data_IF_287767036697
#
_entry.id   IF_287767036697
#
_cell.length_a   1.000
_cell.length_b   1.000
_cell.length_c   1.000
_cell.angle_alpha   90.00
_cell.angle_beta   90.00
_cell.angle_gamma   90.00
#
_symmetry.space_group_name_H-M   'P 1'
#
loop_
_entity.id
_entity.type
_entity.pdbx_description
1 polymer ?
#
# COMPACT_ATOMS: atom_id res chain seq x y z
N UNK A 1 14.09 3.77 4.50
CA UNK A 1 13.55 3.18 3.56
C UNK A 1 13.14 3.80 2.51
N UNK A 2 12.90 3.37 1.46
CA UNK A 2 12.23 3.88 0.22
C UNK A 2 11.81 3.24 -0.64
N UNK A 3 10.93 3.74 -1.94
CA UNK A 3 10.66 2.74 -2.94
C UNK A 3 11.48 2.00 -3.25
N UNK A 4 12.41 3.09 -3.91
CA UNK A 4 13.89 3.09 -5.07
C UNK A 4 14.79 2.23 -4.25
N UNK A 5 15.27 2.00 -2.96
CA UNK A 5 15.53 1.37 -1.98
C UNK A 5 15.60 -0.37 -1.75
N UNK A 6 14.19 -0.64 -2.17
CA UNK A 6 13.47 -2.31 -1.74
C UNK A 6 13.63 -2.49 -3.11
N UNK A 7 13.65 -1.51 -4.38
CA UNK A 7 13.94 -2.44 -5.93
C UNK A 7 15.23 -2.62 -5.81
N UNK A 8 16.18 -1.48 -5.18
CA UNK A 8 17.69 -2.33 -5.54
C UNK A 8 18.26 -3.09 -4.54
N UNK A 9 17.26 -3.49 -3.40
CA UNK A 9 17.46 -4.52 -2.55
C UNK A 9 17.20 -5.70 -3.50
N UNK A 10 15.76 -5.97 -3.62
CA UNK A 10 15.53 -6.81 -4.25
C UNK A 10 16.10 -7.26 -6.39
N UNK A 11 16.56 -6.20 -6.42
CA UNK A 11 17.31 -6.39 -7.61
C UNK A 11 18.89 -6.96 -7.58
N UNK A 12 19.79 -6.74 -5.71
CA UNK A 12 20.70 -6.99 -5.88
C UNK A 12 20.32 -8.61 -5.71
N UNK A 13 19.43 -9.02 -4.75
CA UNK A 13 18.80 -10.56 -4.20
C UNK A 13 18.47 -11.54 -5.72
N UNK A 14 17.72 -10.79 -6.71
CA UNK A 14 17.68 -11.36 -7.97
C UNK A 14 19.01 -12.06 -8.61
N UNK A 15 19.93 -11.47 -8.60
CA UNK A 15 21.19 -10.90 -9.10
C UNK A 15 22.00 -12.37 -8.68
N UNK A 16 22.42 -12.14 -7.20
CA UNK A 16 22.78 -13.01 -6.50
C UNK A 16 22.65 -14.93 -6.26
N UNK A 17 20.99 -14.64 -6.69
CA UNK A 17 20.48 -16.25 -7.11
C UNK A 17 20.45 -16.49 -8.21
N UNK A 18 21.01 -15.56 -9.00
CA UNK A 18 20.86 -15.54 -10.60
C UNK A 18 19.85 -16.17 -11.49
N UNK A 19 18.87 -16.18 -10.95
CA UNK A 19 17.28 -16.68 -11.33
C UNK A 19 17.04 -15.78 -12.62
N UNK A 20 16.83 -16.95 -13.82
CA UNK A 20 16.14 -16.37 -15.17
C UNK A 20 14.99 -17.35 -15.41
N UNK A 21 14.16 -16.99 -16.36
CA UNK A 21 13.36 -17.43 -17.27
C UNK A 21 12.08 -17.54 -16.00
N UNK A 22 11.62 -16.71 -15.50
CA UNK A 22 11.09 -16.12 -14.32
C UNK A 22 9.41 -15.54 -14.81
N UNK A 23 8.72 -16.47 -14.56
CA UNK A 23 7.53 -15.98 -14.66
C UNK A 23 7.07 -15.25 -13.15
N UNK A 24 7.03 -13.86 -13.20
CA UNK A 24 6.51 -13.02 -12.18
C UNK A 24 4.96 -12.85 -12.04
N UNK A 25 4.79 -13.41 -10.59
CA UNK A 25 3.64 -13.16 -10.02
C UNK A 25 3.76 -11.61 -9.18
N UNK A 26 2.61 -10.56 -9.37
CA UNK A 26 2.64 -9.42 -8.07
C UNK A 26 1.69 -9.05 -7.60
N UNK A 27 1.39 -8.92 -6.28
CA UNK A 27 0.37 -8.22 -5.79
C UNK A 27 0.33 -7.06 -4.55
N UNK A 28 -0.18 -6.29 -4.96
CA UNK A 28 0.06 -5.16 -3.61
C UNK A 28 1.86 -4.39 -3.86
N UNK A 29 2.49 -4.37 -2.57
CA UNK A 29 3.95 -4.00 -2.86
C UNK A 29 4.43 -5.00 -3.58
N UNK A 30 4.49 -5.69 -3.56
CA UNK A 30 4.93 -6.70 -4.56
C UNK A 30 4.80 -6.74 -6.09
N UNK A 31 3.75 -6.30 -6.81
CA UNK A 31 3.68 -5.88 -7.82
C UNK A 31 4.18 -4.10 -7.91
N UNK A 32 4.05 -3.48 -7.13
CA UNK A 32 4.91 -2.42 -7.35
C UNK A 32 6.62 -2.31 -7.56
N UNK A 33 7.37 -3.34 -6.58
CA UNK A 33 8.31 -3.58 -6.51
C UNK A 33 8.90 -4.28 -7.97
N UNK A 34 7.57 -5.23 -8.14
CA UNK A 34 8.26 -6.42 -9.23
C UNK A 34 8.92 -5.93 -10.57
N UNK A 35 7.15 -5.27 -11.13
CA UNK A 35 6.87 -4.35 -12.39
C UNK A 35 8.47 -3.15 -12.53
N UNK A 36 9.19 -2.49 -11.36
CA UNK A 36 10.08 -2.36 -11.22
C UNK A 36 11.67 -3.07 -11.61
N UNK A 37 11.08 -4.55 -10.92
CA UNK A 37 12.27 -5.16 -11.41
C UNK A 37 12.49 -5.53 -12.79
N UNK A 38 11.53 -6.34 -13.31
CA UNK A 38 11.27 -6.33 -14.60
C UNK A 38 12.00 -5.34 -15.67
N UNK A 39 11.36 -4.05 -15.56
CA UNK A 39 12.05 -2.83 -16.37
C UNK A 39 13.67 -3.13 -15.85
N UNK A 40 14.51 -3.06 -14.46
CA UNK A 40 15.04 -2.87 -14.59
C UNK A 40 16.18 -3.91 -14.89
N UNK A 41 15.92 -5.36 -15.25
CA UNK A 41 16.29 -6.51 -15.80
C UNK A 41 15.42 -7.36 -16.36
N UNK A 42 14.89 -7.08 -17.39
CA UNK A 42 13.42 -7.67 -18.45
C UNK A 42 14.43 -8.93 -18.99
N UNK A 43 15.54 -9.09 -19.20
CA UNK A 43 16.28 -10.99 -19.91
C UNK A 43 16.07 -11.54 -19.23
N UNK A 44 15.21 -11.53 -17.62
CA UNK A 44 15.20 -12.32 -16.55
C UNK A 44 13.75 -12.95 -16.23
N UNK A 45 13.05 -12.20 -17.43
CA UNK A 45 11.50 -12.29 -16.78
C UNK A 45 10.85 -12.73 -18.41
N UNK A 46 10.02 -13.85 -18.36
CA UNK A 46 9.21 -14.38 -19.56
C UNK A 46 8.18 -14.24 -19.35
N UNK A 47 7.43 -14.17 -18.11
CA UNK A 47 5.09 -13.69 -18.13
C UNK A 47 5.94 -12.86 -16.80
N UNK A 48 4.34 -12.19 -17.06
CA UNK A 48 4.17 -11.27 -15.96
C UNK A 48 2.96 -11.38 -15.62
N UNK A 49 2.67 -11.48 -14.40
CA UNK A 49 1.07 -11.71 -13.85
C UNK A 49 0.97 -10.62 -12.81
N UNK A 50 -0.13 -9.74 -12.84
CA UNK A 50 -0.37 -8.84 -11.91
C UNK A 50 -1.81 -8.57 -11.23
N UNK A 51 -1.83 -8.62 -9.98
CA UNK A 51 -3.05 -9.05 -9.86
C UNK A 51 -3.58 -7.73 -8.00
N UNK A 52 -4.46 -6.97 -8.21
CA UNK A 52 -5.03 -5.77 -7.38
C UNK A 52 -3.44 -5.12 -6.74
N UNK A 53 -2.64 -4.44 -7.96
CA UNK A 53 -1.63 -3.65 -7.72
C UNK A 53 -1.86 -2.62 -8.89
N UNK A 54 -0.36 -2.08 -8.92
CA UNK A 54 -0.26 -0.71 -10.25
C UNK A 54 0.90 -0.35 -9.74
N UNK A 55 1.27 0.62 -11.75
CA UNK A 55 2.24 1.45 -11.09
C UNK A 55 1.69 2.66 -11.19
N UNK A 56 1.75 3.21 -9.88
CA UNK A 56 1.35 5.06 -9.80
C UNK A 56 2.24 5.62 -10.63
N UNK A 57 1.38 6.78 -11.36
CA UNK A 57 2.28 7.59 -11.96
C UNK A 57 1.32 8.98 -12.42
N UNK A 58 1.72 10.00 -11.68
CA UNK A 58 0.56 11.23 -11.50
C UNK A 58 1.02 12.32 -11.63
N UNK A 59 2.12 13.14 -13.18
CA UNK A 59 2.92 13.69 -13.44
C UNK A 59 2.19 15.09 -13.43
N UNK A 60 0.31 15.21 -13.66
CA UNK A 60 -0.05 16.26 -14.04
C UNK A 60 -0.66 16.52 -12.58
N UNK A 61 -0.26 16.47 -11.14
CA UNK A 61 -1.36 16.56 -10.17
C UNK A 61 -1.51 17.92 -10.13
N UNK A 62 -2.62 18.69 -10.21
CA UNK A 62 -3.04 20.08 -10.10
C UNK A 62 -1.74 20.71 -8.69
N UNK A 63 -1.24 22.39 -9.20
CA UNK A 63 -0.45 22.07 -7.53
C UNK A 63 -1.39 22.26 -6.19
N UNK A 64 -2.63 23.07 -6.78
CA UNK A 64 -3.75 22.82 -5.11
C UNK A 64 -3.95 21.85 -4.97
N UNK A 65 -3.91 21.08 -5.47
CA UNK A 65 -4.11 19.17 -4.85
C UNK A 65 -2.79 19.56 -4.35
N UNK A 66 -1.83 19.18 -4.87
CA UNK A 66 -0.14 19.10 -4.24
C UNK A 66 0.03 19.50 -2.78
N UNK A 67 -0.17 21.35 -2.63
CA UNK A 67 -0.75 22.07 -1.57
C UNK A 67 -1.48 21.66 -0.49
N UNK A 68 -2.59 21.16 -1.06
CA UNK A 68 -3.97 20.44 -0.13
C UNK A 68 -3.71 19.48 0.85
N UNK A 69 -2.72 18.58 -0.42
CA UNK A 69 -2.56 16.79 0.41
C UNK A 69 -1.23 17.53 1.54
N UNK A 70 -0.09 18.15 1.07
CA UNK A 70 0.42 18.19 1.83
C UNK A 70 0.57 19.10 3.66
N UNK A 71 -0.64 19.62 3.47
CA UNK A 71 -1.31 20.97 4.19
C UNK A 71 -1.77 19.91 5.39
N UNK A 72 -2.69 18.91 4.93
CA UNK A 72 -3.49 17.69 5.48
C UNK A 72 -2.74 17.10 6.31
N UNK A 73 -1.02 16.48 5.59
CA UNK A 73 -0.21 15.68 5.95
C UNK A 73 0.13 16.48 6.99
N UNK A 74 0.62 17.58 7.08
CA UNK A 74 1.43 18.17 8.23
C UNK A 74 0.70 18.53 9.23
N UNK A 75 -0.85 19.66 9.19
CA UNK A 75 -1.55 19.95 10.17
C UNK A 75 -2.65 19.66 10.19
N UNK A 76 -3.35 19.19 9.65
CA UNK A 76 -4.32 17.81 9.99
C UNK A 76 -4.45 16.61 11.35
N UNK A 77 -5.41 16.57 12.23
CA UNK A 77 -5.15 15.54 12.98
C UNK A 77 -4.73 14.21 12.57
N UNK A 78 -4.01 13.56 13.37
CA UNK A 78 -4.22 11.66 12.51
C UNK A 78 -5.51 11.21 12.63
N UNK A 79 -5.77 10.90 11.37
CA UNK A 79 -7.44 10.52 11.33
C UNK A 79 -7.66 9.49 12.18
N UNK A 80 -8.88 9.21 13.02
CA UNK A 80 -9.21 7.58 13.48
C UNK A 80 -9.42 6.66 12.21
N UNK A 81 -9.53 5.56 13.04
CA UNK A 81 -9.76 4.19 12.13
C UNK A 81 -10.87 4.11 11.46
N UNK A 82 -11.88 4.85 12.34
CA UNK A 82 -13.12 4.78 11.30
C UNK A 82 -13.46 5.87 10.31
N UNK A 83 -12.15 7.03 10.19
CA UNK A 83 -12.59 7.80 9.23
C UNK A 83 -11.71 6.77 7.88
N UNK A 84 -10.61 6.77 7.96
CA UNK A 84 -9.03 6.01 7.06
C UNK A 84 -10.36 5.06 6.64
N UNK A 85 -10.93 4.19 7.06
CA UNK A 85 -11.80 3.07 6.68
C UNK A 85 -13.00 3.86 5.48
N UNK A 86 -13.22 4.76 5.85
CA UNK A 86 -14.30 5.72 5.06
C UNK A 86 -13.65 6.55 3.87
N UNK A 87 -12.69 6.82 4.21
CA UNK A 87 -11.87 7.65 3.34
C UNK A 87 -11.78 6.26 1.98
N UNK A 88 -11.07 4.95 2.34
CA UNK A 88 -10.70 3.60 1.39
C UNK A 88 -12.13 3.74 0.89
N UNK A 89 -12.89 3.33 1.97
CA UNK A 89 -14.13 2.79 0.69
C UNK A 89 -14.71 4.01 -0.33
N UNK A 90 -14.21 5.15 -0.41
CA UNK A 90 -14.96 5.91 -1.44
C UNK A 90 -13.53 6.73 -2.58
N UNK A 91 -12.29 5.61 -2.45
CA UNK A 91 -11.26 6.20 -2.89
C UNK A 91 -11.80 5.95 -4.52
N UNK A 92 -12.73 5.81 -5.44
CA UNK A 92 -13.40 5.77 -6.52
C UNK A 92 -12.92 7.29 -7.17
N UNK A 93 -13.59 7.82 -6.01
CA UNK A 93 -13.46 9.47 -6.30
C UNK A 93 -12.50 10.50 -5.40
N UNK A 94 -11.67 11.06 -6.23
CA UNK A 94 -10.46 12.14 -5.50
C UNK A 94 -9.71 10.89 -4.82
N UNK A 95 -8.86 9.94 -5.82
CA UNK A 95 -7.83 8.80 -5.02
C UNK A 95 -6.57 9.18 -4.23
N UNK A 96 -6.14 10.51 -5.41
CA UNK A 96 -5.02 10.94 -4.17
C UNK A 96 -5.23 11.69 -2.27
N UNK A 97 -6.42 11.97 -2.43
CA UNK A 97 -7.07 12.76 -1.35
C UNK A 97 -7.22 11.81 -0.11
N UNK A 98 -7.95 10.41 -0.71
CA UNK A 98 -8.60 9.48 0.10
C UNK A 98 -7.57 8.95 -0.20
N UNK A 99 -6.42 8.97 -0.34
CA UNK A 99 -5.26 7.71 -0.14
C UNK A 99 -3.94 8.31 0.81
N UNK A 100 -4.19 9.87 1.00
CA UNK A 100 -3.43 10.65 1.73
C UNK A 100 -4.01 10.56 3.18
N UNK A 101 -5.28 9.82 3.35
CA UNK A 101 -5.43 9.70 5.27
C UNK A 101 -4.73 7.93 5.45
N UNK A 102 -4.97 7.50 4.17
CA UNK A 102 -4.14 5.79 4.75
C UNK A 102 -2.67 6.69 5.08
N UNK A 103 -2.09 6.82 4.14
CA UNK A 103 -0.62 7.36 4.61
C UNK A 103 -0.56 8.21 5.71
N UNK A 104 -1.24 8.95 6.31
CA UNK A 104 -0.95 9.53 7.21
C UNK A 104 -1.66 8.73 8.95
N UNK A 105 -2.63 8.19 8.56
CA UNK A 105 -2.95 7.14 9.42
C UNK A 105 -1.88 6.30 9.91
N UNK A 106 -1.24 5.74 8.73
CA UNK A 106 -0.36 4.54 8.94
C UNK A 106 0.95 5.43 9.59
N UNK A 107 1.29 6.09 9.04
CA UNK A 107 2.51 6.76 9.19
C UNK A 107 2.40 7.32 11.14
N UNK A 108 1.70 7.88 11.48
CA UNK A 108 1.70 8.53 12.70
C UNK A 108 0.48 7.88 13.38
N UNK A 109 0.39 6.80 13.06
CA UNK A 109 0.03 5.57 14.37
C UNK A 109 0.72 4.92 15.00
N UNK A 110 1.59 5.12 15.94
CA UNK A 110 2.64 4.41 16.47
C UNK A 110 2.70 3.24 16.93
N UNK A 111 1.11 2.62 17.27
CA UNK A 111 1.34 1.12 17.56
C UNK A 111 -0.28 0.93 16.79
N UNK A 112 0.13 0.51 15.14
CA UNK A 112 -0.74 0.72 14.23
C UNK A 112 -1.76 -0.55 14.89
N UNK A 113 -2.84 -0.75 14.58
CA UNK A 113 -3.74 -1.95 15.01
C UNK A 113 -4.28 -2.58 14.18
N UNK A 114 -2.97 -3.50 13.56
CA UNK A 114 -3.23 -4.20 12.31
C UNK A 114 -3.79 -5.85 11.93
N UNK A 115 -3.78 -6.37 13.37
CA UNK A 115 -4.89 -7.41 14.01
C UNK A 115 -6.38 -7.08 13.43
N UNK A 116 -6.79 -6.06 14.16
CA UNK A 116 -8.29 -5.25 14.22
C UNK A 116 -8.18 -4.70 12.83
N UNK A 117 -7.23 -4.49 12.08
CA UNK A 117 -7.61 -3.62 10.27
C UNK A 117 -7.87 -4.81 9.90
N UNK A 118 -7.13 -5.85 10.14
CA UNK A 118 -7.52 -6.80 9.04
C UNK A 118 -9.16 -7.50 9.24
N UNK A 119 -8.63 -7.64 10.58
CA UNK A 119 -10.68 -8.09 11.05
C UNK A 119 -11.48 -7.36 10.70
N UNK A 120 -11.20 -6.13 10.16
CA UNK A 120 -12.00 -5.37 9.59
C UNK A 120 -12.76 -5.43 8.45
N UNK A 121 -11.74 -5.61 7.59
CA UNK A 121 -11.49 -5.69 6.31
C UNK A 121 -12.27 -7.02 6.20
N UNK A 122 -11.59 -7.88 6.76
CA UNK A 122 -12.38 -9.29 6.20
C UNK A 122 -13.64 -9.75 6.55
N UNK A 123 -14.19 -9.48 7.53
CA UNK A 123 -15.60 -9.40 8.29
C UNK A 123 -16.56 -8.52 7.72
N UNK A 124 -16.20 -7.33 6.97
CA UNK A 124 -16.82 -6.42 6.53
C UNK A 124 -18.32 -6.03 7.23
N UNK A 125 -18.26 -5.70 8.80
CA UNK A 125 -19.29 -5.68 9.48
C UNK A 125 -20.04 -4.48 8.82
N UNK A 126 -21.26 -4.08 9.47
CA UNK A 126 -22.43 -3.62 8.92
C UNK A 126 -22.01 -2.37 9.94
N UNK A 127 -22.01 -0.88 9.25
CA UNK A 127 -21.31 0.23 10.25
C UNK A 127 -22.12 0.66 11.33
N UNK A 128 -23.30 0.57 11.80
CA UNK A 128 -23.73 0.22 13.26
C UNK A 128 -23.12 -0.79 14.15
N UNK A 129 -23.09 -1.94 13.88
CA UNK A 129 -21.98 -2.90 14.73
C UNK A 129 -21.11 -2.60 15.01
N UNK A 130 -19.96 -2.34 13.97
CA UNK A 130 -19.02 -1.76 14.12
C UNK A 130 -18.61 -0.50 15.31
N UNK A 131 -19.83 0.48 14.91
CA UNK A 131 -19.76 1.93 15.91
C UNK A 131 -20.01 0.91 17.46
N UNK A 132 -21.25 0.29 17.75
CA UNK A 132 -20.81 -0.64 18.88
C UNK A 132 -20.17 -1.25 19.38
N UNK A 133 -19.36 -2.08 18.65
CA UNK A 133 -18.01 -3.09 18.97
C UNK A 133 -17.00 -2.20 19.02
N UNK A 134 -16.75 -0.99 18.76
CA UNK A 134 -15.70 -0.32 18.74
C UNK A 134 -16.17 0.78 20.11
N UNK A 135 -17.00 1.21 20.60
CA UNK A 135 -17.77 1.95 21.84
C UNK A 135 -17.47 0.48 23.04
N UNK A 136 -17.56 -0.41 22.99
CA UNK A 136 -17.64 -1.52 23.95
C UNK A 136 -15.67 -1.71 24.21
N UNK A 137 -15.46 -2.15 22.78
CA UNK A 137 -13.43 -2.36 22.98
C UNK A 137 -12.92 -0.85 23.70
N UNK A 138 -13.73 0.15 23.37
CA UNK A 138 -12.95 1.46 24.25
C UNK A 138 -13.25 2.01 25.76
N UNK A 139 -14.41 0.76 26.32
CA UNK A 139 -14.85 0.77 27.63
C UNK A 139 -14.30 -0.25 28.12
N UNK A 140 -13.53 -1.28 27.37
CA UNK A 140 -12.34 -2.35 27.90
C UNK A 140 -13.45 -3.29 28.45
N UNK A 141 -14.67 -3.67 27.70
CA UNK A 141 -15.69 -4.37 27.79
C UNK A 141 -15.91 -6.13 27.10
N UNK A 142 -15.27 -5.96 26.19
CA UNK A 142 -15.02 -6.98 25.05
C UNK A 142 -13.71 -6.61 23.57
N UNK A 143 -13.21 -7.93 23.51
CA UNK A 143 -12.31 -8.08 22.71
C UNK A 143 -13.29 -8.28 21.07
N UNK A 144 -13.74 -7.01 20.52
CA UNK A 144 -15.24 -7.33 19.73
C UNK A 144 -14.38 -8.25 18.27
N UNK A 145 -13.83 -8.48 18.14
CA UNK A 145 -13.39 -8.99 16.81
C UNK A 145 -12.66 -10.63 16.52
N UNK A 146 -13.18 -11.39 16.19
CA UNK A 146 -12.06 -12.85 16.10
C UNK A 146 -11.09 -12.64 16.54
N UNK A 147 -10.79 -13.41 17.88
CA UNK A 147 -9.41 -13.06 18.73
C UNK A 147 -8.63 -14.00 17.61
N UNK A 148 -8.89 -15.11 16.99
CA UNK A 148 -8.18 -15.76 16.49
C UNK A 148 -7.41 -15.02 14.80
N UNK A 149 -8.35 -14.42 14.28
CA UNK A 149 -7.89 -14.15 12.87
C UNK A 149 -7.03 -12.79 13.55
N UNK A 150 -7.23 -11.38 14.40
CA UNK A 150 -6.30 -10.73 14.79
C UNK A 150 -5.10 -10.82 15.15
N UNK A 151 -5.47 -11.76 16.16
CA UNK A 151 -4.08 -12.85 17.08
C UNK A 151 -2.93 -13.23 15.72
N UNK A 152 -3.48 -13.79 14.40
CA UNK A 152 -2.91 -14.30 13.12
C UNK A 152 -2.05 -13.45 12.53
N UNK A 153 -2.83 -11.99 12.74
CA UNK A 153 -2.12 -10.98 11.94
C UNK A 153 -1.16 -9.98 12.91
N UNK A 154 -1.76 -10.35 14.04
CA UNK A 154 -0.55 -9.20 15.05
C UNK A 154 0.48 -9.86 15.34
N UNK A 155 0.81 -11.78 15.60
CA UNK A 155 1.65 -12.71 15.55
C UNK A 155 3.69 -11.93 15.32
N UNK A 156 3.25 -11.04 13.68
CA UNK A 156 4.53 -10.99 13.10
C UNK A 156 5.34 -9.82 13.81
N UNK A 157 4.39 -9.01 14.87
CA UNK A 157 4.73 -7.70 16.12
C UNK A 157 4.93 -7.94 17.27
N UNK A 158 5.40 -8.57 17.62
CA UNK A 158 5.64 -8.44 18.96
C UNK A 158 5.41 -7.17 19.63
N UNK A 159 5.72 -6.10 19.73
CA UNK A 159 5.56 -4.76 19.90
C UNK A 159 5.32 -3.85 18.67
N UNK A 160 5.32 -2.19 18.72
CA UNK A 160 5.21 -1.23 17.99
C UNK A 160 6.49 -0.87 17.32
N UNK A 161 7.48 -1.29 17.59
CA UNK A 161 8.88 -1.12 16.66
C UNK A 161 8.65 -2.13 15.63
N UNK A 162 8.31 -3.21 15.62
CA UNK A 162 7.97 -4.03 14.21
C UNK A 162 7.13 -3.67 13.44
N UNK A 163 6.35 -2.64 13.77
CA UNK A 163 5.14 -2.08 12.88
C UNK A 163 5.58 -0.78 11.74
N UNK A 164 7.05 -0.58 12.14
CA UNK A 164 7.55 0.33 11.14
C UNK A 164 7.55 -0.05 9.34
N UNK A 165 7.44 -1.23 8.98
CA UNK A 165 7.60 -1.77 7.91
C UNK A 165 6.32 -0.98 7.29
N UNK A 166 4.96 -1.94 7.33
CA UNK A 166 3.49 -1.21 7.23
C UNK A 166 2.90 -0.14 7.69
N UNK A 167 3.78 0.61 8.49
CA UNK A 167 3.43 2.00 8.83
C UNK A 167 3.88 3.17 7.90
N UNK A 168 5.37 2.64 7.16
CA UNK A 168 6.22 3.39 6.07
C UNK A 168 6.03 3.18 4.65
N UNK A 169 5.45 1.96 4.37
CA UNK A 169 5.55 1.78 3.23
C UNK A 169 4.15 2.64 2.36
N UNK A 170 3.25 2.74 2.89
CA UNK A 170 1.73 3.69 2.13
C UNK A 170 2.65 5.26 1.74
N UNK A 171 3.32 5.78 2.89
CA UNK A 171 4.25 7.11 1.76
C UNK A 171 4.71 6.94 0.88
N UNK A 172 5.54 5.56 0.61
CA UNK A 172 6.33 5.58 -0.46
C UNK A 172 5.45 5.14 -1.73
N UNK A 173 4.56 5.14 -1.92
CA UNK A 173 3.05 5.11 -3.21
C UNK A 173 3.15 6.25 -3.88
N UNK A 174 3.64 6.73 -5.32
CA UNK A 174 3.78 7.98 -5.39
C UNK A 174 2.47 7.93 -6.24
N UNK A 175 2.08 9.08 -5.76
CA UNK A 175 0.40 9.55 -5.77
C UNK A 175 0.15 11.13 -6.33
N UNK A 176 1.71 11.77 -5.89
CA UNK A 176 1.47 13.24 -6.65
C UNK A 176 2.74 13.34 -7.44
N UNK A 177 2.51 14.45 -8.38
CA UNK A 177 3.48 14.94 -9.10
C UNK A 177 4.50 15.59 -8.14
N UNK A 178 4.89 15.65 -7.28
CA UNK A 178 6.09 15.93 -6.60
C UNK A 178 6.90 14.29 -6.04
N UNK A 179 6.07 13.46 -5.93
CA UNK A 179 6.62 12.25 -5.64
C UNK A 179 8.19 11.85 -5.81
N UNK A 180 8.92 10.80 -5.05
CA UNK A 180 10.34 11.14 -5.70
C UNK A 180 10.59 10.11 -6.88
N UNK A 181 9.64 8.54 -6.85
CA UNK A 181 9.87 8.04 -7.35
C UNK A 181 9.34 8.91 -9.00
N UNK A 182 8.65 9.31 -9.07
CA UNK A 182 7.63 10.00 -10.23
C UNK A 182 9.10 9.21 -11.81
N UNK A 183 9.76 9.96 -12.01
CA UNK A 183 10.79 9.98 -12.94
C UNK A 183 10.70 8.11 -13.32
N UNK A 184 11.16 7.59 -12.45
CA UNK A 184 11.33 6.16 -12.09
C UNK A 184 10.05 5.36 -12.60
N UNK A 185 8.75 5.89 -12.24
CA UNK A 185 7.63 5.36 -12.76
C UNK A 185 7.59 6.01 -13.81
N UNK A 186 7.65 7.00 -14.67
CA UNK A 186 7.52 7.67 -15.93
C UNK A 186 8.50 6.68 -17.17
N UNK A 187 9.84 6.03 -16.63
CA UNK A 187 10.19 5.33 -17.37
C UNK A 187 10.03 4.21 -17.50
N UNK A 188 9.07 3.56 -16.72
CA UNK A 188 8.87 1.97 -16.19
C UNK A 188 7.36 1.87 -17.09
N UNK A 189 6.63 2.71 -17.38
CA UNK A 189 5.43 3.22 -18.19
C UNK A 189 5.94 3.10 -19.72
N UNK A 190 6.67 3.48 -19.95
CA UNK A 190 7.23 3.92 -21.41
C UNK A 190 8.13 1.95 -21.31
N UNK A 191 8.48 1.77 -20.45
CA UNK A 191 8.89 0.78 -21.10
C UNK A 191 8.04 -0.44 -21.20
N UNK A 192 6.50 -0.95 -20.13
CA UNK A 192 5.69 -0.89 -20.46
C UNK A 192 4.40 -1.43 -21.65
N UNK A 193 4.80 0.19 -22.25
CA UNK A 193 3.99 0.68 -23.38
C UNK A 193 4.56 -0.12 -24.38
N UNK A 194 5.87 -0.98 -24.68
CA UNK A 194 6.69 -1.61 -25.92
C UNK A 194 6.78 -2.85 -25.00
N UNK A 195 6.12 -3.46 -24.11
CA UNK A 195 6.50 -4.72 -23.48
C UNK A 195 5.69 -5.85 -24.27
N UNK A 196 6.46 -6.81 -25.24
CA UNK A 196 6.07 -7.81 -26.27
C UNK A 196 5.97 -9.59 -25.13
N UNK A 197 6.20 -9.54 -24.02
CA UNK A 197 5.64 -10.61 -23.43
C UNK A 197 5.02 -10.78 -22.70
N UNK A 198 4.17 -12.20 -22.53
CA UNK A 198 2.95 -12.08 -21.64
C UNK A 198 3.20 -11.36 -20.90
N UNK A 199 1.77 -10.90 -20.83
CA UNK A 199 1.38 -10.15 -19.93
C UNK A 199 -0.31 -10.08 -18.88
N UNK A 200 -0.68 -10.25 -17.64
CA UNK A 200 -2.03 -10.59 -17.35
C UNK A 200 -2.08 -9.80 -16.15
N UNK A 201 -2.90 -9.04 -16.22
CA UNK A 201 -4.15 -8.47 -15.37
C UNK A 201 -5.08 -9.12 -14.68
N UNK A 202 -5.08 -9.93 -13.71
CA UNK A 202 -5.94 -10.65 -12.73
C UNK A 202 -6.55 -9.85 -11.80
N UNK A 203 -7.63 -8.96 -11.53
CA UNK A 203 -7.86 -8.04 -11.07
C UNK A 203 -9.26 -8.58 -10.15
N UNK A 204 -9.59 -8.42 -9.10
CA UNK A 204 -10.66 -8.42 -8.58
C UNK A 204 -11.94 -7.55 -8.90
N UNK A 205 -12.59 -7.54 -8.80
CA UNK A 205 -13.90 -6.79 -9.23
C UNK A 205 -14.53 -6.03 -7.52
#
# INVERSE_FOLDING_TARGET
>A
YSYERQVDWMGQWLKKNDFSEITFFGQDWGGLIGLRLVVNHPHRFDRVVISNTGLPYNPNSPESLVQEIEEFRSNAPTPGLLEMRRALSQMGTEPARKFAFWQKFCWETADMPIGLMMSIMMERPPPASLALKFSLYKLGFLSPFPTSLARGYDAPFPDASFKMGPRAMPSYVPTLSTSPSLEEQRKAWEFFENFEKPFVCAFSD
#
